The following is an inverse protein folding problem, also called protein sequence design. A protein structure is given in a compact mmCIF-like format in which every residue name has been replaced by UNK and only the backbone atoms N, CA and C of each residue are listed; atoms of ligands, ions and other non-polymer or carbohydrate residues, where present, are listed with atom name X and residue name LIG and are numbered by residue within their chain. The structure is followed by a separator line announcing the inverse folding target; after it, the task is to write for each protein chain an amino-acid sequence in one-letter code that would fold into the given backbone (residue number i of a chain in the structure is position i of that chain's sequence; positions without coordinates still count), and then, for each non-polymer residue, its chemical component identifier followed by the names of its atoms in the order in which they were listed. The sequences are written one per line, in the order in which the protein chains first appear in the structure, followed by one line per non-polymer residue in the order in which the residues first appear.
data_IF_165740592809
#
_entry.id   IF_165740592809
#
_cell.length_a   1.000
_cell.length_b   1.000
_cell.length_c   1.000
_cell.angle_alpha   90.00
_cell.angle_beta   90.00
_cell.angle_gamma   90.00
#
_symmetry.space_group_name_H-M   'P 1'
#
loop_
_entity.id
_entity.type
_entity.pdbx_description
1 polymer ?
#
# COMPACT_ATOMS: atom_id res chain seq x y z
N UNK A 1 -13.72 23.48 -1.53
CA UNK A 1 -13.43 22.78 -2.22
C UNK A 1 -12.49 21.43 -1.97
N UNK A 2 -12.40 20.55 -1.64
CA UNK A 2 -10.61 19.52 -1.29
C UNK A 2 -9.92 18.62 -2.89
N UNK A 3 -9.19 19.39 -3.21
CA UNK A 3 -7.76 18.76 -3.94
C UNK A 3 -8.47 17.53 -4.40
N UNK A 4 -8.28 17.45 -5.86
CA UNK A 4 -7.78 15.85 -6.56
C UNK A 4 -7.32 14.99 -5.51
N UNK A 5 -8.02 14.01 -5.00
CA UNK A 5 -8.00 12.90 -4.71
C UNK A 5 -7.12 12.00 -6.14
N UNK A 6 -5.45 12.75 -6.23
CA UNK A 6 -4.26 12.20 -6.53
C UNK A 6 -4.34 10.63 -6.24
N UNK A 7 -4.68 9.90 -7.24
CA UNK A 7 -4.50 8.48 -7.02
C UNK A 7 -3.28 7.88 -7.01
N UNK A 8 -2.29 8.06 -5.92
CA UNK A 8 -0.72 8.18 -5.84
C UNK A 8 -0.65 6.52 -5.61
N UNK A 9 -0.65 6.01 -7.17
CA UNK A 9 0.49 5.04 -7.20
C UNK A 9 1.68 4.61 -6.93
N UNK A 10 1.91 3.48 -5.71
CA UNK A 10 3.19 3.38 -5.32
C UNK A 10 3.88 2.11 -5.43
N UNK A 11 4.94 2.21 -6.45
CA UNK A 11 5.71 1.19 -6.78
C UNK A 11 6.99 0.45 -5.50
N UNK A 12 6.39 0.00 -4.46
CA UNK A 12 7.33 -0.50 -3.86
C UNK A 12 8.29 -1.99 -3.94
N UNK A 13 10.20 -1.37 -4.46
CA UNK A 13 10.25 -2.47 -5.17
C UNK A 13 11.09 -3.34 -3.64
N UNK A 14 10.63 -3.06 -2.42
CA UNK A 14 11.02 -3.83 -0.97
C UNK A 14 10.37 -4.99 -0.93
N UNK A 15 11.53 -5.91 -0.77
CA UNK A 15 10.80 -7.27 -0.48
C UNK A 15 10.04 -7.77 0.95
N UNK A 16 9.63 -7.17 1.92
CA UNK A 16 9.07 -6.72 2.44
C UNK A 16 7.78 -6.19 2.89
N UNK A 17 6.68 -6.16 2.87
CA UNK A 17 5.94 -5.33 3.58
C UNK A 17 5.32 -5.29 4.28
N UNK A 18 5.53 -4.47 5.62
CA UNK A 18 5.21 -4.44 7.32
C UNK A 18 3.70 -3.25 7.36
N UNK A 19 2.89 -3.66 7.99
CA UNK A 19 1.91 -2.38 8.59
C UNK A 19 2.52 -0.90 8.59
N UNK A 20 3.80 -0.57 9.25
CA UNK A 20 4.11 0.64 9.19
C UNK A 20 4.31 1.51 7.65
N UNK A 21 4.73 0.42 6.57
CA UNK A 21 4.32 0.92 5.34
C UNK A 21 3.14 0.95 4.49
N UNK A 22 2.44 0.11 4.95
CA UNK A 22 0.77 0.53 4.52
C UNK A 22 0.31 1.82 5.57
N UNK A 23 0.37 2.13 6.79
CA UNK A 23 0.06 3.25 7.34
C UNK A 23 0.78 4.32 6.92
N UNK A 24 2.08 4.23 6.39
CA UNK A 24 2.56 5.58 5.39
C UNK A 24 2.10 5.58 4.21
N UNK A 25 1.52 4.60 3.07
CA UNK A 25 1.06 4.83 2.25
C UNK A 25 -0.77 5.47 2.64
N UNK A 26 -1.06 4.97 3.47
CA UNK A 26 -2.44 5.35 4.12
C UNK A 26 -2.15 6.35 3.96
N UNK A 27 -1.08 7.05 5.22
CA UNK A 27 -1.16 8.92 5.13
C UNK A 27 -0.79 9.35 4.03
N UNK A 28 0.02 9.08 3.14
CA UNK A 28 0.57 9.83 1.90
C UNK A 28 -0.41 9.57 0.66
N UNK A 29 -2.04 9.30 1.25
CA UNK A 29 -3.22 9.06 0.64
C UNK A 29 -3.05 8.08 -0.51
N UNK A 30 -1.98 6.93 -0.74
CA UNK A 30 -2.06 6.00 -1.81
C UNK A 30 -3.15 4.76 -1.58
N UNK A 31 -3.95 4.88 -2.85
CA UNK A 31 -5.35 3.99 -2.94
C UNK A 31 -4.29 2.66 -3.59
N UNK A 32 -3.74 2.54 -4.20
CA UNK A 32 -2.75 1.08 -4.88
C UNK A 32 -1.03 1.25 -4.49
N UNK A 33 -0.73 0.21 -4.29
CA UNK A 33 0.45 0.07 -3.64
C UNK A 33 1.17 -1.97 -5.01
N UNK A 34 1.77 -1.47 -6.04
CA UNK A 34 2.47 -2.21 -6.55
C UNK A 34 3.90 -3.27 -5.91
N UNK A 35 3.65 -4.25 -5.74
CA UNK A 35 4.59 -4.96 -5.39
C UNK A 35 4.84 -6.30 -6.09
N UNK A 36 6.39 -6.55 -6.11
CA UNK A 36 6.93 -7.61 -6.98
C UNK A 36 6.12 -9.14 -6.08
N UNK A 37 5.95 -9.62 -7.37
CA UNK A 37 5.64 -11.14 -6.92
C UNK A 37 6.66 -11.79 -5.97
N UNK A 38 7.96 -11.31 -5.71
CA UNK A 38 9.08 -11.79 -4.47
C UNK A 38 8.60 -11.42 -2.83
N UNK A 39 7.64 -10.14 -2.87
CA UNK A 39 7.39 -9.47 -2.07
C UNK A 39 6.53 -10.35 -0.52
N UNK A 40 7.54 -10.25 0.29
CA UNK A 40 6.31 -10.84 1.43
C UNK A 40 5.79 -9.87 2.40
N UNK A 41 4.42 -10.45 1.92
CA UNK A 41 3.10 -9.16 2.70
C UNK A 41 3.23 -10.00 4.33
N UNK A 42 3.60 -9.40 5.50
CA UNK A 42 2.91 -9.92 6.64
C UNK A 42 1.26 -9.43 6.98
N UNK A 43 1.33 -10.43 7.74
CA UNK A 43 -0.07 -10.76 8.15
C UNK A 43 -0.78 -9.01 8.25
N UNK A 44 -0.28 -8.59 9.36
CA UNK A 44 -0.41 -6.98 9.78
C UNK A 44 -0.67 -6.42 8.67
N UNK A 45 0.27 -6.06 7.55
CA UNK A 45 0.20 -5.72 6.19
C UNK A 45 -1.12 -5.84 5.36
N UNK A 46 -0.98 -7.09 5.40
CA UNK A 46 -2.86 -7.37 5.04
C UNK A 46 -4.01 -6.86 5.26
N UNK A 47 -3.81 -7.35 6.61
CA UNK A 47 -5.11 -6.50 7.38
C UNK A 47 -5.16 -4.93 7.50
N UNK A 48 -3.70 -4.15 7.44
CA UNK A 48 -3.70 -2.88 7.21
C UNK A 48 -4.20 -2.57 6.00
N UNK A 49 -4.09 -2.94 5.08
CA UNK A 49 -4.46 -2.78 3.65
C UNK A 49 -5.69 -2.93 3.76
N UNK A 50 -6.25 -4.05 4.13
CA UNK A 50 -7.61 -3.96 3.91
C UNK A 50 -8.74 -3.17 5.03
N UNK A 51 -8.21 -2.76 5.81
CA UNK A 51 -8.62 -1.81 6.91
C UNK A 51 -8.70 -0.32 6.28
N UNK A 52 -7.80 0.10 5.48
CA UNK A 52 -7.05 1.23 5.18
C UNK A 52 -8.16 1.53 3.83
N UNK A 53 -8.40 0.17 2.98
CA UNK A 53 -8.82 0.27 1.74
C UNK A 53 -7.36 0.25 0.71
N UNK A 54 -7.11 -0.06 1.14
CA UNK A 54 -5.78 0.13 -0.33
C UNK A 54 -5.49 -1.13 -0.71
N UNK A 55 -5.40 -1.16 -2.28
CA UNK A 55 -5.04 -2.26 -3.12
C UNK A 55 -3.60 -2.46 -2.97
N UNK A 56 -3.39 -3.96 -3.01
CA UNK A 56 -2.04 -4.47 -2.80
C UNK A 56 -2.19 -5.15 -4.11
N UNK A 57 -1.19 -4.92 -4.95
CA UNK A 57 -1.24 -5.54 -6.30
C UNK A 57 -0.07 -6.22 -6.29
N UNK A 58 -0.11 -7.39 -6.90
CA UNK A 58 0.85 -8.35 -6.90
C UNK A 58 1.89 -7.74 -8.43
N UNK A 59 2.82 -8.13 -9.04
CA UNK A 59 3.38 -7.94 -10.39
C UNK A 59 4.56 -9.23 -10.55
#
# INVERSE_FOLDING_TARGET
MPAAREEKLVHVTKRVLTERDIRDAAAEKVTCIHVPAKCILTALAKDCAKEHGIRLVQE
#
